data_IF_226374191005
#
_entry.id   IF_226374191005
#
_cell.length_a   1.000
_cell.length_b   1.000
_cell.length_c   1.000
_cell.angle_alpha   90.00
_cell.angle_beta   90.00
_cell.angle_gamma   90.00
#
_symmetry.space_group_name_H-M   'P 1'
#
loop_
_entity.id
_entity.type
_entity.pdbx_description
1 polymer ?
#
# COMPACT_ATOMS: atom_id res chain seq x y z
N UNK A 1 4.85 21.50 -13.95
CA UNK A 1 4.71 19.98 -13.37
C UNK A 1 5.28 19.91 -12.20
N UNK A 2 6.42 20.40 -11.61
CA UNK A 2 7.23 20.73 -10.51
C UNK A 2 5.99 19.65 -9.05
N UNK A 3 5.16 21.03 -9.25
CA UNK A 3 4.64 20.84 -7.78
C UNK A 3 2.93 19.51 -7.93
N UNK A 4 2.91 19.59 -9.60
CA UNK A 4 1.93 18.03 -9.44
C UNK A 4 2.43 16.83 -9.47
N UNK A 5 3.81 16.55 -9.67
CA UNK A 5 4.92 15.61 -9.15
C UNK A 5 4.97 15.60 -8.24
N UNK A 6 5.20 16.89 -7.05
CA UNK A 6 5.45 16.73 -5.76
C UNK A 6 4.24 16.31 -4.97
N UNK A 7 2.98 16.37 -5.21
CA UNK A 7 1.83 16.11 -4.93
C UNK A 7 1.45 14.81 -4.96
N UNK A 8 1.40 14.64 -6.59
CA UNK A 8 1.24 12.87 -6.76
C UNK A 8 2.00 11.94 -5.74
N UNK A 9 3.51 12.20 -5.85
CA UNK A 9 4.09 11.42 -4.73
C UNK A 9 3.42 12.01 -3.25
N UNK A 10 3.39 12.50 -2.92
CA UNK A 10 2.81 12.92 -1.71
C UNK A 10 1.20 12.16 -1.77
N UNK A 11 0.78 11.62 -2.85
CA UNK A 11 -0.58 11.02 -2.90
C UNK A 11 -0.58 9.96 -2.10
N UNK A 12 0.61 9.33 -2.52
CA UNK A 12 1.11 7.79 -2.33
C UNK A 12 1.34 7.61 -0.57
N UNK A 13 1.66 8.99 0.37
CA UNK A 13 1.65 8.42 1.53
C UNK A 13 0.78 8.73 2.29
N UNK A 14 -0.76 9.20 1.58
CA UNK A 14 -1.88 9.16 1.67
C UNK A 14 -3.01 7.61 1.47
N UNK A 15 -1.90 6.82 1.09
CA UNK A 15 -2.69 5.73 1.06
C UNK A 15 -1.63 4.79 1.55
N UNK A 16 -0.56 4.75 2.61
CA UNK A 16 -0.13 4.08 3.11
C UNK A 16 -0.91 3.01 4.61
N UNK A 17 -1.13 1.82 4.45
CA UNK A 17 -2.04 0.96 5.78
C UNK A 17 -0.41 0.97 6.20
N UNK A 18 -0.62 0.24 7.98
CA UNK A 18 0.42 -0.24 8.32
C UNK A 18 0.74 0.76 9.53
N UNK A 19 2.11 0.58 9.88
CA UNK A 19 2.72 1.50 10.97
C UNK A 19 3.04 2.75 10.10
N UNK A 20 2.67 3.86 10.11
CA UNK A 20 3.79 4.84 9.28
C UNK A 20 4.99 5.05 10.32
N UNK A 21 5.91 5.83 9.39
CA UNK A 21 7.16 6.33 9.89
C UNK A 21 6.86 7.71 10.09
N UNK A 22 7.94 7.89 11.19
CA UNK A 22 7.66 9.08 12.10
C UNK A 22 8.30 9.97 11.03
N UNK A 23 9.02 10.23 9.73
CA UNK A 23 9.34 10.96 8.64
C UNK A 23 7.77 10.93 8.19
N UNK A 24 6.98 10.74 7.79
CA UNK A 24 5.53 10.55 7.09
C UNK A 24 4.81 12.60 7.08
N UNK A 25 5.22 12.53 5.95
CA UNK A 25 4.69 14.02 6.17
C UNK A 25 2.97 14.86 5.59
N UNK A 26 2.01 13.80 5.61
CA UNK A 26 0.95 13.41 5.56
C UNK A 26 0.48 13.52 7.18
N UNK A 27 0.24 14.23 7.84
CA UNK A 27 -0.13 14.46 9.16
C UNK A 27 -1.72 14.22 9.84
N UNK A 28 -2.47 14.22 8.83
CA UNK A 28 -3.92 13.05 9.20
C UNK A 28 -3.95 12.30 9.12
N UNK A 29 -2.95 11.20 8.42
CA UNK A 29 -3.10 9.85 8.77
C UNK A 29 -2.86 9.18 9.76
N UNK A 30 -3.11 7.90 10.60
CA UNK A 30 -2.77 7.38 11.54
C UNK A 30 -2.64 6.02 11.22
N UNK A 31 -1.73 5.39 12.08
CA UNK A 31 -1.72 3.78 11.62
C UNK A 31 -2.84 3.04 11.99
N UNK A 32 -3.11 1.74 11.17
CA UNK A 32 -4.22 1.49 10.36
C UNK A 32 -3.69 0.01 10.06
N UNK A 33 -4.94 -0.99 10.01
CA UNK A 33 -4.45 -2.28 9.54
C UNK A 33 -3.09 -3.48 10.28
N UNK A 34 -3.62 -2.91 11.13
CA UNK A 34 -2.22 -3.57 12.37
C UNK A 34 -2.53 -5.31 12.29
N UNK A 35 -3.67 -5.25 12.66
CA UNK A 35 -4.13 -7.14 12.55
C UNK A 35 -3.89 -7.36 10.97
N UNK A 36 -3.61 -6.81 10.12
CA UNK A 36 -3.82 -7.68 8.81
C UNK A 36 -2.83 -8.92 8.92
N UNK A 37 -3.30 -10.21 8.59
CA UNK A 37 -2.64 -11.18 7.96
C UNK A 37 -2.61 -12.33 9.27
N UNK A 38 -3.06 -11.53 10.54
CA UNK A 38 -3.25 -12.92 11.95
C UNK A 38 -4.43 -14.09 11.57
N UNK A 39 -5.12 -14.30 11.06
CA UNK A 39 -6.32 -14.88 10.82
C UNK A 39 -5.23 -16.17 10.21
N UNK A 40 -4.35 -15.99 9.64
CA UNK A 40 -3.13 -16.95 8.26
C UNK A 40 -1.95 -16.33 8.90
N UNK A 41 -1.36 -16.48 10.37
CA UNK A 41 -0.85 -16.34 10.71
C UNK A 41 0.81 -15.66 10.06
N UNK A 42 0.56 -14.78 9.59
CA UNK A 42 1.59 -14.14 8.44
C UNK A 42 1.34 -12.44 8.65
N UNK A 43 2.78 -11.63 9.06
CA UNK A 43 2.10 -10.51 8.95
C UNK A 43 1.73 -10.21 7.32
N UNK A 44 0.89 -9.54 7.35
CA UNK A 44 0.15 -8.83 6.14
C UNK A 44 0.41 -7.13 6.63
N UNK A 45 1.14 -6.67 7.61
CA UNK A 45 0.58 -4.90 8.13
C UNK A 45 1.65 -4.52 6.87
N UNK A 46 1.24 -3.30 6.70
CA UNK A 46 2.03 -2.45 5.04
C UNK A 46 1.28 -2.17 3.69
N UNK A 47 1.80 -2.06 3.14
CA UNK A 47 1.19 -1.43 1.75
C UNK A 47 0.20 -0.35 1.21
N UNK A 48 -0.32 -0.46 0.82
CA UNK A 48 -1.24 0.62 0.03
C UNK A 48 -2.88 0.61 0.10
N UNK A 49 -3.93 1.44 0.61
CA UNK A 49 -5.21 1.17 0.58
C UNK A 49 -5.31 1.32 -1.36
N UNK A 50 -6.18 0.84 -1.68
CA UNK A 50 -6.62 1.18 -3.30
C UNK A 50 -6.79 2.18 -4.01
N UNK A 51 -8.19 2.77 -3.12
CA UNK A 51 -8.97 3.98 -3.43
C UNK A 51 -9.10 4.59 -2.23
N UNK A 52 -10.44 5.13 -2.23
CA UNK A 52 -10.86 6.05 -1.35
C UNK A 52 -11.55 5.15 -0.01
N UNK A 53 -10.90 3.55 0.11
CA UNK A 53 -11.51 1.85 0.62
C UNK A 53 -10.30 2.37 1.31
N UNK A 54 -10.99 0.92 2.05
CA UNK A 54 -9.41 0.35 3.03
C UNK A 54 -9.01 -0.97 2.68
N UNK A 55 -9.41 -1.29 1.36
CA UNK A 55 -8.91 -2.75 1.19
C UNK A 55 -8.06 -2.57 0.38
N UNK A 56 -6.76 -3.82 0.48
CA UNK A 56 -5.88 -3.95 -0.24
C UNK A 56 -5.63 -4.61 -1.13
N UNK A 57 -6.29 -4.35 -2.58
CA UNK A 57 -6.29 -4.73 -4.01
C UNK A 57 -4.89 -5.57 -4.11
N UNK A 58 -4.30 -6.31 -4.15
CA UNK A 58 -3.04 -6.63 -4.70
C UNK A 58 -2.60 -6.72 -6.24
N UNK A 59 -3.39 -6.99 -6.88
CA UNK A 59 -3.33 -6.77 -8.51
C UNK A 59 -3.05 -5.40 -8.77
N UNK A 60 -3.61 -4.09 -8.64
CA UNK A 60 -3.78 -2.55 -8.83
C UNK A 60 -2.69 -2.01 -8.13
N UNK A 61 -2.59 -2.56 -7.26
CA UNK A 61 -0.95 -2.14 -6.22
C UNK A 61 0.08 -2.72 -6.74
N UNK A 62 -0.01 -4.06 -7.01
CA UNK A 62 1.41 -4.41 -8.46
C UNK A 62 1.60 -3.82 -9.45
N UNK A 63 0.02 -3.28 -10.18
CA UNK A 63 0.47 -2.49 -11.27
C UNK A 63 0.94 -1.09 -11.09
N UNK A 64 0.43 -0.40 -10.40
CA UNK A 64 0.59 0.86 -9.49
C UNK A 64 2.08 0.81 -9.34
N UNK A 65 2.70 -0.33 -8.55
CA UNK A 65 3.65 0.07 -8.17
C UNK A 65 4.71 -0.44 -9.26
N UNK A 66 4.49 -1.37 -10.47
CA UNK A 66 5.40 -1.25 -11.10
C UNK A 66 5.80 -0.01 -12.39
N UNK A 67 4.21 0.70 -12.07
CA UNK A 67 4.17 1.91 -13.35
C UNK A 67 4.82 2.95 -12.49
N UNK A 68 5.20 3.33 -11.28
CA UNK A 68 5.97 4.39 -10.49
C UNK A 68 7.19 3.55 -10.76
N UNK A 69 7.81 2.72 -10.68
CA UNK A 69 9.24 2.08 -11.09
C UNK A 69 9.91 2.16 -12.51
N UNK A 70 8.71 1.88 -13.39
CA UNK A 70 9.09 1.81 -14.32
C UNK A 70 9.38 3.71 -14.70
N UNK A 71 8.25 4.79 -13.97
CA UNK A 71 8.83 6.12 -14.26
C UNK A 71 10.04 6.84 -13.81
N UNK A 72 10.09 6.06 -12.87
CA UNK A 72 11.56 6.33 -12.04
C UNK A 72 12.73 6.23 -13.06
N UNK A 73 12.77 4.72 -13.44
CA UNK A 73 13.66 4.49 -14.45
C UNK A 73 13.91 5.29 -15.65
N UNK A 74 12.69 5.72 -16.25
CA UNK A 74 12.96 6.10 -17.19
C UNK A 74 13.03 7.58 -17.56
N UNK A 75 12.45 8.51 -16.19
CA UNK A 75 12.77 9.80 -16.05
C UNK A 75 13.39 10.42 -14.34
N UNK A 76 14.06 9.68 -14.27
CA UNK A 76 14.51 9.64 -12.29
C UNK A 76 15.21 10.72 -12.22
N UNK A 77 16.02 11.14 -13.91
CA UNK A 77 17.23 11.96 -14.02
C UNK A 77 16.49 13.40 -14.10
N UNK A 78 15.36 13.28 -14.32
CA UNK A 78 14.27 14.42 -14.93
C UNK A 78 13.71 14.84 -13.25
N UNK A 79 13.69 13.98 -12.26
CA UNK A 79 13.18 14.50 -11.35
C UNK A 79 13.87 15.24 -10.17
N UNK A 80 13.23 16.32 -9.04
CA UNK A 80 14.18 16.60 -8.50
C UNK A 80 14.77 16.26 -7.31
N UNK A 81 15.68 15.60 -7.30
CA UNK A 81 16.29 14.77 -5.79
C UNK A 81 15.58 14.60 -4.63
N UNK A 82 15.04 15.63 -3.97
CA UNK A 82 14.20 15.39 -2.87
C UNK A 82 12.75 14.66 -3.31
N UNK A 83 11.87 14.69 -5.29
CA UNK A 83 11.29 13.67 -5.29
C UNK A 83 11.57 12.76 -5.81
N UNK A 84 12.94 12.71 -6.55
CA UNK A 84 13.59 10.77 -6.48
C UNK A 84 13.45 10.52 -5.64
N UNK A 85 13.82 10.44 -4.47
CA UNK A 85 13.79 9.94 -3.03
C UNK A 85 12.84 9.93 -2.66
N UNK A 86 11.83 10.94 -2.91
CA UNK A 86 10.16 10.38 -2.18
C UNK A 86 9.27 8.90 -3.15
N UNK A 87 10.09 9.20 -4.44
CA UNK A 87 9.18 8.10 -5.38
C UNK A 87 10.15 6.43 -4.61
N UNK A 88 10.93 6.80 -4.88
CA UNK A 88 11.91 5.17 -4.55
C UNK A 88 11.14 5.05 -2.73
N UNK A 89 10.80 5.74 -1.95
CA UNK A 89 10.50 5.31 -0.62
C UNK A 89 9.14 5.38 -1.04
N UNK A 90 7.96 5.60 -1.92
CA UNK A 90 7.23 4.80 -2.48
C UNK A 90 6.87 3.17 -2.76
N UNK A 91 7.97 3.43 -3.79
CA UNK A 91 8.16 1.99 -4.69
C UNK A 91 8.29 1.09 -3.61
N UNK A 92 9.18 1.50 -2.25
CA UNK A 92 9.89 0.72 -1.62
C UNK A 92 8.52 0.14 -0.63
N UNK A 93 8.01 1.07 -0.21
CA UNK A 93 6.83 0.79 0.54
C UNK A 93 5.75 -0.03 0.23
N UNK A 94 4.94 -0.21 -1.11
CA UNK A 94 4.69 -1.08 -1.97
C UNK A 94 5.58 -2.55 -1.83
N UNK A 95 7.01 -2.71 -2.05
CA UNK A 95 7.49 -3.79 -2.33
C UNK A 95 7.89 -4.42 -1.18
N UNK A 96 8.10 -3.75 -0.42
CA UNK A 96 8.36 -4.32 0.87
C UNK A 96 6.63 -5.30 1.59
N UNK A 97 5.74 -4.60 1.27
CA UNK A 97 4.63 -5.18 1.23
C UNK A 97 4.10 -6.34 0.05
N UNK A 98 4.45 -6.29 -0.81
CA UNK A 98 4.92 -7.38 -1.85
C UNK A 98 5.23 -8.47 -1.72
N UNK A 99 6.55 -8.34 -0.84
CA UNK A 99 7.38 -9.40 -0.01
C UNK A 99 6.48 -10.32 0.60
N UNK A 100 6.16 -9.45 1.52
CA UNK A 100 5.42 -9.85 2.46
C UNK A 100 4.03 -11.08 1.68
N UNK A 101 3.55 -10.35 1.03
CA UNK A 101 2.48 -11.76 0.23
C UNK A 101 2.95 -12.75 -0.75
N UNK A 102 4.48 -12.50 -0.99
CA UNK A 102 4.65 -14.51 -1.70
C UNK A 102 5.60 -14.90 -0.84
N UNK A 103 5.29 -14.41 0.75
CA UNK A 103 6.53 -15.32 1.99
C UNK A 103 6.02 -16.61 1.92
N UNK A 104 4.87 -17.50 1.26
CA UNK A 104 4.53 -18.82 1.92
C UNK A 104 5.22 -19.53 0.49
N UNK A 105 5.52 -20.68 -0.19
CA UNK A 105 5.70 -21.49 -1.22
C UNK A 105 4.80 -21.49 -2.12
N UNK A 106 4.06 -21.89 -2.56
CA UNK A 106 3.48 -22.15 -3.51
C UNK A 106 2.20 -21.31 -3.36
N UNK A 107 2.11 -20.24 -2.86
CA UNK A 107 0.85 -19.02 -2.38
C UNK A 107 1.28 -17.73 -2.81
N UNK A 108 0.34 -17.20 -2.84
CA UNK A 108 0.09 -15.36 -2.91
C UNK A 108 -0.61 -14.97 -2.34
N UNK A 109 -0.73 -13.84 -1.28
CA UNK A 109 -1.79 -13.12 -0.80
C UNK A 109 -2.20 -11.92 -1.43
N UNK A 110 -3.46 -12.28 -1.91
CA UNK A 110 -3.74 -11.19 -3.11
C UNK A 110 -4.87 -10.19 -2.83
N UNK A 111 -5.03 -10.35 -1.64
CA UNK A 111 -6.48 -9.71 -0.87
C UNK A 111 -6.28 -9.54 0.80
N UNK A 112 -6.34 -8.48 1.05
CA UNK A 112 -6.78 -7.73 2.56
C UNK A 112 -7.89 -7.13 2.75
N UNK A 113 -9.10 -7.70 3.23
CA UNK A 113 -10.10 -7.28 3.56
C UNK A 113 -10.96 -7.65 2.45
N UNK A 114 -12.54 -7.46 3.29
CA UNK A 114 -13.37 -7.74 2.45
C UNK A 114 -14.48 -6.80 1.90
N UNK A 115 -14.38 -6.40 0.30
CA UNK A 115 -14.79 -5.30 -0.10
C UNK A 115 -16.26 -4.94 0.28
N UNK A 116 -17.13 -5.79 0.32
CA UNK A 116 -18.93 -5.37 0.49
C UNK A 116 -18.53 -5.06 1.75
N UNK A 117 -17.65 -5.76 2.97
CA UNK A 117 -17.98 -5.51 4.66
C UNK A 117 -17.36 -4.01 4.90
N UNK A 118 -16.10 -3.13 3.79
CA UNK A 118 -15.58 -2.15 3.88
C UNK A 118 -16.29 -1.05 3.63
N UNK A 119 -16.93 -1.23 2.73
CA UNK A 119 -17.85 -0.11 1.34
C UNK A 119 -18.88 0.38 1.81
N UNK A 120 -19.75 -0.83 2.81
CA UNK A 120 -20.54 -0.09 3.47
C UNK A 120 -20.46 0.67 4.73
N UNK A 121 -18.93 0.64 5.30
CA UNK A 121 -18.78 1.84 6.33
C UNK A 121 -18.04 3.08 5.72
N UNK A 122 -18.57 3.94 6.13
CA UNK A 122 -17.77 4.71 6.26
C UNK A 122 -16.40 5.46 7.54
N UNK A 123 -15.47 5.00 7.32
CA UNK A 123 -14.69 5.20 8.57
C UNK A 123 -13.26 6.13 8.12
N UNK A 124 -12.33 6.01 9.60
CA UNK A 124 -10.94 6.30 9.07
C UNK A 124 -10.56 5.26 9.40
N UNK A 125 -9.24 4.72 8.94
CA UNK A 125 -8.57 3.67 8.85
C UNK A 125 -8.05 2.86 10.13
N UNK A 126 -7.55 4.34 11.02
CA UNK A 126 -7.42 3.89 12.22
C UNK A 126 -8.46 2.88 13.27
N UNK A 127 -9.52 3.50 12.92
CA UNK A 127 -11.09 3.08 13.58
C UNK A 127 -11.29 1.70 13.05
N UNK A 128 -10.93 1.65 11.98
CA UNK A 128 -11.92 0.61 11.23
C UNK A 128 -11.79 -1.27 12.07
N UNK A 129 -13.07 -1.35 12.72
CA UNK A 129 -13.99 -2.63 13.46
C UNK A 129 -14.70 -3.69 12.50
N UNK A 130 -14.71 -3.18 10.50
CA UNK A 130 -14.87 -4.52 10.00
C UNK A 130 -13.93 -5.75 9.93
N UNK A 131 -14.53 -6.42 9.84
CA UNK A 131 -13.28 -7.85 9.38
C UNK A 131 -12.28 -8.01 8.26
N UNK A 132 -10.94 -7.84 8.63
CA UNK A 132 -9.97 -7.84 7.18
C UNK A 132 -9.88 -9.48 7.03
N UNK A 133 -10.59 -10.18 6.47
CA UNK A 133 -10.94 -11.33 5.60
C UNK A 133 -8.67 -10.87 4.73
N UNK A 134 -8.53 -12.45 4.61
CA UNK A 134 -7.15 -12.88 3.35
C UNK A 134 -7.51 -13.53 2.90
N UNK A 135 -7.19 -13.30 1.69
CA UNK A 135 -7.62 -14.09 0.08
C UNK A 135 -5.70 -14.52 -0.26
N UNK A 136 -6.03 -15.70 -0.97
CA UNK A 136 -4.96 -16.44 -1.71
C UNK A 136 -5.18 -16.59 -2.66
N UNK A 137 -4.10 -16.98 -3.81
CA UNK A 137 -4.17 -18.06 -4.89
C UNK A 137 -3.09 -18.78 -4.62
N UNK A 138 -3.45 -20.04 -4.65
CA UNK A 138 -2.66 -21.08 -4.40
C UNK A 138 -2.13 -21.89 -5.50
N UNK A 139 -0.81 -22.79 -5.88
CA UNK A 139 -0.50 -23.20 -7.07
C UNK A 139 -1.81 -24.63 -7.13
N UNK A 140 -1.72 -25.32 -8.27
CA UNK A 140 -2.12 -26.11 -8.57
C UNK A 140 -1.80 -27.86 -7.76
#
# INVERSE_FOLDING_TARGET
YADALSKSILFFEGQRSGFLPQDQRITWRENSGLGDGWMVNTDLTGGYYDAGDNVKFGFPMAFTTTMLAWSVIEFGDLMPTGELRNALVAIRWATDYLLKTVSQPDRIFVQVGDPIIDHNCWERPEDMDTARTVYTVDAP
#
